data_IF_468212604230
#
_entry.id   IF_468212604230
#
_cell.length_a   1.000
_cell.length_b   1.000
_cell.length_c   1.000
_cell.angle_alpha   90.00
_cell.angle_beta   90.00
_cell.angle_gamma   90.00
#
_symmetry.space_group_name_H-M   'P 1'
#
loop_
_entity.id
_entity.type
_entity.pdbx_description
1 polymer ?
#
# COMPACT_ATOMS: atom_id res chain seq x y z
N UNK A 1 -34.87 7.04 -14.67
CA UNK A 1 -33.69 6.43 -14.47
C UNK A 1 -34.53 4.67 -15.43
N UNK A 2 -33.85 4.70 -16.55
CA UNK A 2 -34.55 3.37 -17.15
C UNK A 2 -33.36 2.37 -16.45
N UNK A 3 -34.35 0.82 -16.70
CA UNK A 3 -33.57 -0.19 -15.81
C UNK A 3 -31.90 -0.56 -16.79
N UNK A 4 -31.66 -0.53 -18.01
CA UNK A 4 -30.45 -0.15 -18.80
C UNK A 4 -29.85 0.45 -18.30
N UNK A 5 -30.02 1.96 -17.97
CA UNK A 5 -29.03 2.88 -16.77
C UNK A 5 -28.60 2.72 -15.48
N UNK A 6 -29.51 2.02 -15.13
CA UNK A 6 -28.81 1.68 -13.97
C UNK A 6 -27.72 0.36 -13.99
N UNK A 7 -27.98 -0.74 -14.99
CA UNK A 7 -27.19 -2.15 -14.96
C UNK A 7 -25.79 -1.63 -15.94
N UNK A 8 -25.84 -0.56 -16.62
CA UNK A 8 -24.70 0.48 -16.81
C UNK A 8 -23.81 0.83 -15.73
N UNK A 9 -24.47 1.72 -15.54
CA UNK A 9 -23.85 2.49 -13.87
C UNK A 9 -23.52 1.22 -13.05
N UNK A 10 -24.26 0.59 -12.68
CA UNK A 10 -23.48 -0.96 -11.65
C UNK A 10 -22.48 -1.47 -11.89
N UNK A 11 -22.42 -1.83 -13.26
CA UNK A 11 -20.97 -2.54 -14.35
C UNK A 11 -19.70 -1.19 -13.87
N UNK A 12 -20.20 -0.55 -14.35
CA UNK A 12 -19.12 1.28 -14.29
C UNK A 12 -18.54 1.09 -12.64
N UNK A 13 -19.57 0.99 -11.85
CA UNK A 13 -19.35 0.99 -10.07
C UNK A 13 -18.52 -0.26 -9.98
N UNK A 14 -18.83 -1.59 -10.40
CA UNK A 14 -17.98 -2.40 -10.35
C UNK A 14 -16.68 -2.61 -10.60
N UNK A 15 -16.08 -2.16 -12.01
CA UNK A 15 -15.09 -2.05 -12.74
C UNK A 15 -13.78 -1.01 -11.63
N UNK A 16 -14.53 0.15 -11.16
CA UNK A 16 -14.04 1.17 -10.54
C UNK A 16 -13.57 0.47 -9.80
N UNK A 17 -14.79 -0.23 -8.88
CA UNK A 17 -13.98 -0.75 -7.50
C UNK A 17 -12.82 -1.68 -7.51
N UNK A 18 -12.79 -2.25 -8.45
CA UNK A 18 -12.01 -3.60 -8.80
C UNK A 18 -10.11 -2.45 -9.17
N UNK A 19 -10.64 -1.22 -9.67
CA UNK A 19 -9.40 -0.69 -10.08
C UNK A 19 -8.98 -0.02 -8.77
N UNK A 20 -9.61 0.33 -8.13
CA UNK A 20 -9.04 1.37 -6.50
C UNK A 20 -8.68 0.13 -5.69
N UNK A 21 -9.04 -1.07 -5.84
CA UNK A 21 -8.65 -1.98 -4.79
C UNK A 21 -7.37 -2.88 -5.07
N UNK A 22 -6.87 -2.94 -6.57
CA UNK A 22 -5.80 -3.05 -6.72
C UNK A 22 -4.91 -2.08 -6.63
N UNK A 23 -5.16 -0.83 -6.98
CA UNK A 23 -4.32 0.39 -6.88
C UNK A 23 -4.22 0.76 -5.23
N UNK A 24 -5.21 -0.03 -4.53
CA UNK A 24 -4.86 -0.18 -2.94
C UNK A 24 -3.88 -1.13 -2.91
N UNK A 25 -3.89 -2.15 -3.34
CA UNK A 25 -2.95 -3.80 -2.89
C UNK A 25 -1.90 -3.05 -3.30
N UNK A 26 -0.99 -2.14 -4.74
CA UNK A 26 0.47 -1.77 -5.41
C UNK A 26 0.84 -0.79 -4.34
N UNK A 27 -0.09 -0.05 -3.54
CA UNK A 27 0.56 1.33 -2.75
C UNK A 27 1.04 -0.27 -1.60
N UNK A 28 -0.16 -0.74 -0.80
CA UNK A 28 0.48 -1.85 0.03
C UNK A 28 1.83 -2.34 -0.06
N UNK A 29 1.82 -2.85 -1.01
CA UNK A 29 3.12 -3.74 -1.00
C UNK A 29 4.01 -3.19 -1.67
N UNK A 30 4.15 -1.99 -2.24
CA UNK A 30 4.97 -0.62 -2.12
C UNK A 30 5.48 -0.17 -0.64
N UNK A 31 4.77 -0.26 0.44
CA UNK A 31 4.84 0.30 1.77
C UNK A 31 5.96 -0.91 2.61
N UNK A 32 5.07 -2.47 2.22
CA UNK A 32 5.46 -3.36 2.47
C UNK A 32 7.47 -3.58 2.21
N UNK A 33 7.46 -3.90 0.92
CA UNK A 33 8.86 -3.83 0.30
C UNK A 33 9.92 -2.11 0.95
N UNK A 34 9.39 -1.16 1.13
CA UNK A 34 10.25 -0.02 1.80
C UNK A 34 10.65 -1.01 2.87
N UNK A 35 9.26 -1.23 4.19
CA UNK A 35 9.97 -1.82 5.03
C UNK A 35 10.52 -3.01 5.44
N UNK A 36 10.70 -3.91 4.77
CA UNK A 36 11.52 -4.86 4.77
C UNK A 36 12.79 -4.36 4.01
N UNK A 37 13.17 -3.90 3.13
CA UNK A 37 14.00 -2.73 2.18
C UNK A 37 14.78 -2.42 4.05
N UNK A 38 14.32 -1.62 4.79
CA UNK A 38 14.72 -1.24 6.04
C UNK A 38 15.24 -1.89 7.22
N UNK A 39 14.24 -2.94 7.19
CA UNK A 39 14.65 -4.16 8.24
C UNK A 39 15.76 -5.15 7.84
N UNK A 40 15.90 -5.49 6.37
CA UNK A 40 17.45 -6.23 5.68
C UNK A 40 18.80 -5.05 5.94
N UNK A 41 18.44 -3.67 5.84
CA UNK A 41 19.31 -2.61 6.13
C UNK A 41 19.84 -2.52 7.35
N UNK A 42 18.74 -2.69 8.79
CA UNK A 42 19.53 -2.73 9.91
C UNK A 42 19.66 -4.09 10.50
N UNK A 43 19.47 -5.45 9.90
CA UNK A 43 20.17 -6.52 10.17
C UNK A 43 22.22 -6.29 9.32
N UNK A 44 21.87 -6.20 8.37
CA UNK A 44 23.12 -5.98 7.47
C UNK A 44 24.39 -5.23 8.44
N UNK A 45 23.50 -3.63 8.96
CA UNK A 45 24.27 -2.90 9.91
C UNK A 45 25.09 -3.87 11.66
N UNK A 46 23.73 -4.45 11.91
CA UNK A 46 24.59 -5.44 13.02
C UNK A 46 25.27 -6.69 12.64
N UNK A 47 25.25 -7.20 11.58
CA UNK A 47 26.16 -7.96 11.21
C UNK A 47 27.10 -7.21 11.07
N UNK A 48 27.66 -6.03 10.04
CA UNK A 48 28.84 -5.40 10.13
C UNK A 48 29.60 -5.42 11.47
N UNK A 49 28.66 -4.37 12.35
CA UNK A 49 29.48 -4.40 13.53
C UNK A 49 29.68 -5.30 14.42
N UNK A 50 29.15 -6.67 14.61
CA UNK A 50 30.20 -8.10 14.63
C UNK A 50 31.17 -8.42 14.24
N UNK A 51 30.90 -8.41 12.65
CA UNK A 51 32.25 -8.54 11.86
C UNK A 51 33.38 -7.91 12.34
N UNK A 52 32.94 -6.33 12.43
CA UNK A 52 34.19 -5.51 12.79
C UNK A 52 34.68 -6.21 14.05
N UNK A 53 34.87 -6.42 14.73
CA UNK A 53 35.14 -6.81 16.16
C UNK A 53 36.29 -7.62 16.36
N UNK A 54 36.79 -8.45 15.09
CA UNK A 54 37.97 -9.34 14.61
C UNK A 54 39.46 -8.16 14.32
N UNK A 55 39.23 -7.02 14.37
CA UNK A 55 40.38 -5.81 14.25
C UNK A 55 39.99 -4.64 13.81
N UNK A 56 41.36 -4.44 14.36
CA UNK A 56 41.07 -2.21 14.17
C UNK A 56 40.60 -1.88 12.46
N UNK A 57 41.14 -2.79 11.67
CA UNK A 57 40.47 -2.17 10.29
C UNK A 57 39.31 -2.68 10.09
N UNK A 58 38.74 -3.90 10.29
CA UNK A 58 37.68 -4.33 10.61
C UNK A 58 36.35 -2.96 11.22
N UNK A 59 36.94 -2.76 12.17
CA UNK A 59 36.27 -1.94 12.90
C UNK A 59 36.02 -1.03 12.02
N UNK A 60 37.08 0.02 12.18
CA UNK A 60 36.60 0.98 11.01
C UNK A 60 35.84 1.23 9.62
N UNK A 61 36.35 -0.29 8.89
CA UNK A 61 34.87 -0.47 7.99
C UNK A 61 33.66 -0.33 8.29
N UNK A 62 33.43 -1.72 9.62
CA UNK A 62 32.24 -1.25 10.16
C UNK A 62 31.19 0.16 10.46
N UNK A 63 32.28 1.26 11.38
CA UNK A 63 31.86 2.02 11.61
C UNK A 63 31.23 3.16 10.50
N UNK A 64 32.38 3.09 9.29
CA UNK A 64 31.80 3.90 8.02
C UNK A 64 30.94 3.15 7.36
N UNK A 65 30.57 1.96 7.11
CA UNK A 65 29.69 1.46 6.55
C UNK A 65 27.99 1.69 7.76
N UNK A 66 28.52 1.57 8.76
CA UNK A 66 27.22 2.21 10.09
C UNK A 66 26.69 3.67 9.55
N UNK A 67 27.50 4.99 9.09
CA UNK A 67 27.50 6.14 8.82
C UNK A 67 26.76 5.81 7.30
N UNK A 68 27.24 5.13 6.52
CA UNK A 68 26.33 4.87 4.96
C UNK A 68 25.04 4.32 5.45
N UNK A 69 24.71 3.33 6.16
CA UNK A 69 23.58 2.78 6.82
C UNK A 69 22.28 3.57 7.38
N UNK A 70 22.91 4.69 8.18
CA UNK A 70 22.08 5.92 8.70
C UNK A 70 21.57 6.77 7.60
N UNK A 71 22.58 7.32 6.42
CA UNK A 71 21.78 8.03 5.24
C UNK A 71 20.88 7.49 4.62
N UNK A 72 20.78 5.91 4.60
CA UNK A 72 20.20 5.05 3.76
C UNK A 72 18.50 5.11 4.42
N UNK A 73 18.67 4.58 5.94
CA UNK A 73 17.95 4.18 6.69
C UNK A 73 17.07 5.91 7.21
N UNK A 74 17.41 7.43 6.79
CA UNK A 74 17.04 8.60 6.40
C UNK A 74 16.00 8.29 5.55
N UNK A 75 16.26 8.66 4.21
CA UNK A 75 16.26 8.10 3.09
C UNK A 75 14.60 6.88 2.87
N UNK A 76 14.83 5.89 3.52
CA UNK A 76 13.84 4.61 3.75
C UNK A 76 13.05 5.25 4.22
N UNK A 77 13.14 5.86 5.62
CA UNK A 77 12.15 6.16 6.14
C UNK A 77 11.40 6.97 5.86
N UNK A 78 11.91 8.03 4.93
CA UNK A 78 11.06 9.54 4.23
C UNK A 78 9.88 8.67 2.89
N UNK A 79 10.69 7.54 2.44
CA UNK A 79 9.85 7.07 0.95
C UNK A 79 8.60 6.25 1.96
N UNK A 80 8.86 5.64 3.33
CA UNK A 80 7.89 4.37 3.88
C UNK A 80 7.15 5.20 4.32
N UNK A 81 7.42 6.67 4.99
CA UNK A 81 6.52 7.75 5.42
C UNK A 81 5.14 8.03 3.99
N UNK A 82 5.90 8.43 3.41
CA UNK A 82 4.89 9.07 1.91
C UNK A 82 4.14 7.85 1.55
N UNK A 83 5.31 6.56 1.16
CA UNK A 83 3.92 5.52 0.58
C UNK A 83 2.93 4.99 1.78
N UNK A 84 2.97 5.24 2.82
CA UNK A 84 1.58 5.08 4.08
C UNK A 84 0.63 5.75 3.81
N UNK A 85 1.17 7.08 3.50
CA UNK A 85 0.47 8.53 3.35
C UNK A 85 -0.53 8.11 2.13
N UNK A 86 0.32 7.55 1.18
CA UNK A 86 -0.80 7.28 -0.23
C UNK A 86 -1.47 6.05 -0.25
N UNK A 87 -0.90 5.36 0.91
CA UNK A 87 -1.85 3.81 0.93
C UNK A 87 -3.01 4.32 1.70
N UNK A 88 -3.10 5.56 2.47
CA UNK A 88 -3.88 5.76 3.57
C UNK A 88 -5.10 6.36 3.00
N UNK A 89 -4.43 7.63 1.74
CA UNK A 89 -5.32 8.18 0.69
C UNK A 89 -6.67 7.35 -0.08
N UNK A 90 -5.38 6.03 -0.47
CA UNK A 90 -5.79 5.02 -1.76
C UNK A 90 -7.26 4.44 -1.10
N UNK A 91 -6.96 3.85 0.30
CA UNK A 91 -7.83 3.08 1.25
C UNK A 91 -9.27 4.24 1.37
N UNK A 92 -8.83 5.29 1.55
CA UNK A 92 -10.36 6.30 1.61
C UNK A 92 -10.98 6.14 0.27
N UNK A 93 -10.21 6.23 -0.68
CA UNK A 93 -11.30 6.00 -2.19
C UNK A 93 -11.62 5.07 -2.66
N UNK A 94 -10.86 4.00 -2.24
CA UNK A 94 -11.27 2.42 -2.58
C UNK A 94 -12.47 2.09 -1.84
N UNK A 95 -12.65 2.33 -0.40
CA UNK A 95 -13.95 2.18 0.60
C UNK A 95 -14.84 2.99 0.08
N UNK A 96 -14.97 4.25 -0.62
CA UNK A 96 -15.94 4.80 -1.29
C UNK A 96 -16.72 4.48 -2.67
N UNK A 97 -15.57 3.93 -3.63
CA UNK A 97 -16.08 2.72 -4.52
C UNK A 97 -16.73 1.72 -3.86
N UNK A 98 -16.72 1.26 -2.88
CA UNK A 98 -17.09 -0.27 -2.44
C UNK A 98 -18.55 0.25 -2.10
N UNK A 99 -18.50 1.37 -1.51
CA UNK A 99 -19.75 1.87 -1.06
C UNK A 99 -20.83 2.24 -2.14
N UNK A 100 -20.44 2.87 -3.02
CA UNK A 100 -21.09 3.35 -4.27
C UNK A 100 -21.87 1.97 -5.14
N UNK A 101 -20.90 1.26 -5.18
CA UNK A 101 -21.17 -0.25 -5.73
C UNK A 101 -22.44 -1.00 -4.75
N UNK A 102 -22.19 -1.01 -3.52
CA UNK A 102 -22.89 -1.44 -2.40
C UNK A 102 -24.32 -0.61 -2.91
N UNK A 103 -24.48 0.39 -3.04
CA UNK A 103 -25.68 1.12 -2.82
C UNK A 103 -26.05 0.53 -4.43
N UNK A 104 -25.40 0.79 -5.32
CA UNK A 104 -26.46 0.93 -6.56
C UNK A 104 -26.63 -0.91 -6.71
N UNK A 105 -26.02 -1.86 -6.18
CA UNK A 105 -26.67 -3.43 -5.74
C UNK A 105 -28.30 -3.04 -5.00
N UNK A 106 -27.86 -2.20 -4.22
CA UNK A 106 -29.27 -2.21 -3.36
C UNK A 106 -30.62 -1.81 -4.06
N UNK A 107 -30.31 -0.55 -5.30
CA UNK A 107 -30.91 0.00 -5.82
C UNK A 107 -31.60 -0.90 -6.93
N UNK A 108 -30.58 -2.27 -7.21
CA UNK A 108 -30.88 -2.84 -8.43
C UNK A 108 -31.39 -3.57 -7.77
N UNK A 109 -31.50 -4.41 -6.64
CA UNK A 109 -32.51 -5.23 -5.99
C UNK A 109 -33.67 -4.94 -5.77
N UNK A 110 -34.06 -3.59 -5.33
CA UNK A 110 -35.34 -3.10 -4.88
C UNK A 110 -35.92 -2.75 -6.16
N UNK A 111 -35.63 -2.62 -7.35
CA UNK A 111 -36.20 -2.45 -8.19
C UNK A 111 -36.44 -3.53 -9.01
N UNK A 112 -35.67 -4.45 -9.12
CA UNK A 112 -36.38 -6.22 -9.47
C UNK A 112 -37.11 -6.90 -8.81
N UNK A 113 -37.61 -6.80 -7.59
CA UNK A 113 -38.59 -6.83 -6.54
C UNK A 113 -39.50 -5.40 -6.45
N UNK A 114 -39.74 -4.89 -6.96
CA UNK A 114 -40.45 -4.00 -6.96
C UNK A 114 -41.62 -4.49 -8.48
N UNK A 115 -40.49 -4.69 -9.50
CA UNK A 115 -40.90 -5.26 -10.67
C UNK A 115 -41.85 -6.33 -10.59
N UNK A 116 -41.76 -6.62 -9.79
CA UNK A 116 -42.52 -8.66 -9.37
C UNK A 116 -44.05 -8.64 -9.19
N UNK A 117 -44.57 -7.56 -8.60
CA UNK A 117 -45.91 -7.23 -7.82
C UNK A 117 -46.59 -6.75 -8.99
#
# INVERSE_FOLDING_TARGET
>A
MRAKDLAGLNRIARMRREIELAELAARAAEAARLSAARAALAEAAQIARRDGQGSVAAAQAAEQFGHWVDGQDAALRAALAEAEAQKAAQRAVAAQAVGRQQVLDQITERLRKGLRR
#
